data_IF_537187073880
#
_entry.id   IF_537187073880
#
_cell.length_a   1.000
_cell.length_b   1.000
_cell.length_c   1.000
_cell.angle_alpha   90.00
_cell.angle_beta   90.00
_cell.angle_gamma   90.00
#
_symmetry.space_group_name_H-M   'P 1'
#
loop_
_entity.id
_entity.type
_entity.pdbx_description
1 polymer ?
#
# COMPACT_ATOMS: atom_id res chain seq x y z
N UNK A 1 -5.86 -4.01 -13.31
CA UNK A 1 -7.16 -2.90 -12.41
C UNK A 1 -5.96 -2.44 -11.53
N UNK A 2 -6.13 -1.33 -10.94
CA UNK A 2 -5.35 -0.05 -9.43
C UNK A 2 -6.20 -0.93 -8.41
N UNK A 3 -4.98 -0.55 -7.63
CA UNK A 3 -4.65 -0.25 -6.00
C UNK A 3 -6.68 0.54 -5.59
N UNK A 4 -7.07 1.45 -6.18
CA UNK A 4 -7.77 2.15 -5.93
C UNK A 4 -9.29 1.39 -6.12
N UNK A 5 -9.14 0.94 -7.10
CA UNK A 5 -10.35 -0.34 -8.00
C UNK A 5 -10.69 -1.26 -7.20
N UNK A 6 -9.46 -1.76 -6.75
CA UNK A 6 -9.89 -2.73 -5.51
C UNK A 6 -9.63 -2.67 -4.11
N UNK A 7 -9.60 -1.62 -3.96
CA UNK A 7 -9.85 -1.35 -2.39
C UNK A 7 -11.22 -0.75 -2.41
N UNK A 8 -11.73 0.11 -3.41
CA UNK A 8 -13.15 0.01 -4.10
C UNK A 8 -14.54 -1.38 -3.56
N UNK A 9 -13.75 -2.19 -4.13
CA UNK A 9 -14.20 -3.58 -3.97
C UNK A 9 -14.14 -4.41 -2.16
N UNK A 10 -13.20 -3.81 -1.76
CA UNK A 10 -13.02 -4.18 -0.62
C UNK A 10 -14.43 -3.56 0.16
N UNK A 11 -14.56 -2.07 0.06
CA UNK A 11 -15.61 -1.38 0.99
C UNK A 11 -16.72 -1.64 0.20
N UNK A 12 -16.99 -2.35 -0.90
CA UNK A 12 -18.53 -2.92 -1.55
C UNK A 12 -19.08 -3.86 -0.64
N UNK A 13 -20.20 -3.23 0.22
CA UNK A 13 -20.81 -4.26 0.90
C UNK A 13 -21.68 -5.61 0.16
N UNK A 14 -22.12 -5.01 -1.03
CA UNK A 14 -22.91 -6.01 -1.88
C UNK A 14 -21.93 -7.08 -2.38
N UNK A 15 -21.02 -7.18 -2.57
CA UNK A 15 -20.24 -8.76 -3.01
C UNK A 15 -20.16 -9.81 -1.54
N UNK A 16 -19.79 -10.66 -2.28
CA UNK A 16 -19.28 -11.69 -1.19
C UNK A 16 -17.88 -11.52 -0.45
N UNK A 17 -18.02 -11.60 0.71
CA UNK A 17 -16.60 -11.50 1.85
C UNK A 17 -15.76 -11.86 0.91
N UNK A 18 -15.56 -13.40 0.66
CA UNK A 18 -14.32 -13.77 -0.20
C UNK A 18 -13.73 -13.10 -1.27
N UNK A 19 -14.77 -12.58 -1.64
CA UNK A 19 -14.64 -11.65 -2.93
C UNK A 19 -13.94 -10.33 -2.70
N UNK A 20 -14.48 -9.37 -1.39
CA UNK A 20 -13.69 -8.76 -0.90
C UNK A 20 -12.41 -8.41 -0.12
N UNK A 21 -12.41 -9.82 0.33
CA UNK A 21 -10.46 -10.80 1.00
C UNK A 21 -9.90 -10.71 -0.81
N UNK A 22 -10.32 -11.07 -1.52
CA UNK A 22 -9.19 -11.32 -2.55
C UNK A 22 -8.79 -10.11 -3.12
N UNK A 23 -9.75 -9.18 -2.87
CA UNK A 23 -9.55 -7.71 -3.76
C UNK A 23 -8.54 -6.98 -2.78
N UNK A 24 -8.52 -7.27 -1.36
CA UNK A 24 -7.87 -6.72 -0.29
C UNK A 24 -6.70 -7.43 -0.34
N UNK A 25 -6.23 -8.98 -0.85
CA UNK A 25 -4.99 -9.78 -1.14
C UNK A 25 -4.37 -8.79 -2.82
N UNK A 26 -5.03 -8.55 -3.65
CA UNK A 26 -4.96 -7.61 -4.74
C UNK A 26 -4.18 -6.20 -4.53
N UNK A 27 -5.07 -5.46 -3.67
CA UNK A 27 -4.09 -4.55 -3.06
C UNK A 27 -3.12 -4.36 -2.50
N UNK A 28 -3.00 -5.49 -1.81
CA UNK A 28 -1.18 -6.04 -1.19
C UNK A 28 -0.27 -6.28 -2.24
N UNK A 29 -0.87 -7.05 -3.06
CA UNK A 29 0.09 -7.78 -4.10
C UNK A 29 0.29 -6.20 -5.39
N UNK A 30 -0.20 -5.13 -5.20
CA UNK A 30 0.42 -3.95 -5.69
C UNK A 30 1.14 -2.77 -5.00
N UNK A 31 1.29 -3.35 -3.65
CA UNK A 31 1.82 -2.33 -3.02
C UNK A 31 2.76 -3.06 -1.80
N UNK A 32 2.84 -5.13 -1.48
CA UNK A 32 3.77 -5.41 -0.87
C UNK A 32 4.95 -4.55 -0.38
N UNK A 33 5.05 -3.91 0.75
CA UNK A 33 6.13 -2.94 1.65
C UNK A 33 6.97 -3.75 1.84
N UNK A 34 6.74 -4.81 2.58
CA UNK A 34 7.11 -5.83 3.65
C UNK A 34 7.48 -7.65 2.88
N UNK A 35 6.75 -7.33 1.56
CA UNK A 35 6.58 -8.72 0.96
C UNK A 35 4.98 -9.54 0.88
N UNK A 36 4.67 -9.99 0.33
CA UNK A 36 3.16 -10.27 0.24
C UNK A 36 2.87 -10.99 1.27
N UNK A 37 3.10 -12.01 1.82
CA UNK A 37 2.95 -12.44 2.76
C UNK A 37 3.00 -12.18 4.34
N UNK A 38 4.39 -11.58 4.30
CA UNK A 38 4.61 -10.69 5.69
C UNK A 38 3.69 -9.80 5.86
N UNK A 39 3.28 -8.76 4.56
CA UNK A 39 2.46 -7.83 4.85
C UNK A 39 0.82 -8.50 4.92
N UNK A 40 0.56 -9.56 4.52
CA UNK A 40 -0.55 -10.09 5.39
C UNK A 40 -0.71 -10.37 6.80
N UNK A 41 0.38 -11.06 7.27
CA UNK A 41 0.32 -11.15 8.73
C UNK A 41 0.45 -10.02 9.36
N UNK A 42 1.35 -8.84 8.85
CA UNK A 42 1.28 -7.67 9.38
C UNK A 42 -0.13 -6.99 9.64
N UNK A 43 -1.03 -7.19 8.40
CA UNK A 43 -2.41 -6.92 8.37
C UNK A 43 -3.16 -7.49 9.70
N UNK A 44 -3.09 -9.10 9.53
CA UNK A 44 -3.56 -9.92 10.46
C UNK A 44 -3.40 -9.60 11.72
N UNK A 45 -2.26 -9.37 11.90
CA UNK A 45 -1.36 -9.05 13.55
C UNK A 45 -2.23 -7.52 14.06
N UNK A 46 -2.31 -6.65 13.15
CA UNK A 46 -2.67 -4.89 13.31
C UNK A 46 -4.18 -5.04 13.20
N UNK A 47 -4.55 -5.59 12.10
CA UNK A 47 -7.01 -5.29 12.40
C UNK A 47 -7.34 -6.28 12.30
N UNK A 48 -6.98 -8.02 12.80
CA UNK A 48 -7.19 -9.07 13.09
C UNK A 48 -7.88 -9.71 11.56
N UNK A 49 -8.24 -10.91 12.04
CA UNK A 49 -8.97 -12.21 11.39
C UNK A 49 -9.85 -11.54 10.23
N UNK A 50 -9.56 -10.62 9.16
CA UNK A 50 -9.75 -9.95 8.15
C UNK A 50 -10.60 -11.09 7.08
N UNK A 51 -10.45 -12.13 7.21
CA UNK A 51 -11.35 -13.48 5.87
C UNK A 51 -11.76 -13.94 6.62
N UNK A 52 -12.52 -13.20 7.76
CA UNK A 52 -13.92 -14.02 8.38
C UNK A 52 -14.77 -12.63 9.56
N UNK A 53 -14.55 -11.80 9.45
CA UNK A 53 -14.88 -10.54 10.02
C UNK A 53 -14.57 -8.81 8.99
N UNK A 54 -15.91 -8.19 8.92
CA UNK A 54 -15.71 -7.42 7.94
C UNK A 54 -15.37 -6.32 8.22
N UNK A 55 -15.54 -5.79 9.83
CA UNK A 55 -14.61 -4.91 10.28
C UNK A 55 -12.97 -5.10 10.35
N UNK A 56 -13.02 -6.35 10.51
CA UNK A 56 -11.05 -6.18 10.33
C UNK A 56 -10.94 -6.40 8.90
N UNK A 57 -11.80 -6.44 8.11
CA UNK A 57 -11.46 -6.37 6.48
C UNK A 57 -11.17 -4.78 6.40
N UNK A 58 -12.16 -3.97 6.75
CA UNK A 58 -11.68 -2.60 6.17
C UNK A 58 -10.86 -1.95 6.94
N UNK A 59 -10.69 -2.50 8.75
CA UNK A 59 -9.49 -1.59 9.49
C UNK A 59 -8.10 -2.37 8.66
N UNK A 60 -8.05 -3.32 7.84
CA UNK A 60 -6.79 -4.10 7.19
C UNK A 60 -6.85 -3.19 6.19
N UNK A 61 -7.74 -2.65 5.34
CA UNK A 61 -7.96 -1.92 4.41
C UNK A 61 -7.18 -0.59 4.60
N UNK A 62 -7.95 -0.12 5.91
CA UNK A 62 -7.80 1.35 5.91
C UNK A 62 -5.97 1.21 6.41
N UNK A 63 -5.15 0.59 7.34
CA UNK A 63 -3.78 -0.01 7.35
C UNK A 63 -3.03 0.54 6.42
N UNK A 64 -3.53 -0.18 5.55
CA UNK A 64 -2.88 -0.65 4.04
C UNK A 64 -2.59 0.53 3.37
N UNK A 65 -3.82 1.53 3.58
CA UNK A 65 -4.08 2.56 3.00
C UNK A 65 -3.35 4.31 3.37
N UNK A 66 -3.38 3.98 4.61
CA UNK A 66 -2.24 5.10 5.26
C UNK A 66 -1.05 4.77 4.97
N UNK A 67 -0.73 3.55 5.20
CA UNK A 67 0.69 3.31 4.65
C UNK A 67 1.44 3.38 3.04
N UNK A 68 0.17 3.14 2.31
CA UNK A 68 0.53 3.86 0.83
C UNK A 68 0.40 5.22 0.57
N UNK A 69 -0.20 5.79 1.37
CA UNK A 69 -0.54 7.46 1.67
C UNK A 69 1.03 8.01 1.73
N UNK A 70 1.26 7.41 2.84
CA UNK A 70 2.73 7.89 3.68
C UNK A 70 4.18 7.68 2.72
N UNK A 71 3.64 6.35 1.51
CA UNK A 71 5.05 6.05 0.80
C UNK A 71 4.70 6.79 -0.55
N UNK A 72 3.21 6.99 -0.65
CA UNK A 72 3.09 7.98 -1.79
C UNK A 72 3.88 9.37 -1.95
N UNK A 73 3.50 10.11 -0.53
CA UNK A 73 4.34 11.37 -0.34
C UNK A 73 5.76 11.35 0.03
N UNK A 74 6.56 10.13 0.17
CA UNK A 74 7.91 9.62 0.24
C UNK A 74 8.00 9.66 -1.43
N UNK A 75 7.59 9.62 -2.22
CA UNK A 75 7.89 9.08 -3.74
C UNK A 75 7.51 10.62 -4.16
N UNK A 76 6.72 11.77 -3.78
CA UNK A 76 6.17 12.94 -4.29
C UNK A 76 7.72 13.88 -3.93
N UNK A 77 8.49 14.02 -2.39
CA UNK A 77 9.23 14.59 -2.13
C UNK A 77 10.37 14.04 -2.70
N UNK A 78 10.76 12.96 -2.98
CA UNK A 78 12.19 12.22 -4.13
C UNK A 78 11.67 12.97 -5.34
N UNK A 79 10.50 13.00 -5.85
CA UNK A 79 10.39 13.56 -7.34
C UNK A 79 11.04 15.07 -7.15
N UNK A 80 10.19 15.43 -6.46
CA UNK A 80 10.51 17.20 -6.83
C UNK A 80 12.02 17.23 -6.30
N UNK A 81 12.75 16.58 -5.03
CA UNK A 81 14.44 16.66 -5.11
C UNK A 81 14.95 16.38 -6.06
N UNK A 82 14.35 15.25 -6.54
CA UNK A 82 15.22 15.13 -7.86
C UNK A 82 15.03 15.96 -9.32
N UNK A 83 13.66 16.27 -9.49
CA UNK A 83 13.55 17.47 -10.31
C UNK A 83 14.44 18.73 -10.16
N UNK A 84 15.10 19.28 -8.78
CA UNK A 84 16.07 20.03 -8.42
C UNK A 84 17.45 19.73 -8.95
N UNK A 85 17.62 18.41 -8.08
CA UNK A 85 18.97 18.41 -8.41
C UNK A 85 19.61 18.16 -10.50
N UNK A 86 18.28 17.61 -10.96
CA UNK A 86 18.62 17.56 -12.37
C UNK A 86 18.67 19.05 -12.75
N UNK A 87 18.21 20.31 -12.50
CA UNK A 87 18.31 21.42 -12.95
C UNK A 87 19.99 21.73 -12.30
N UNK A 88 20.65 21.13 -11.40
CA UNK A 88 21.06 21.69 -10.88
C UNK A 88 22.31 20.93 -11.44
N UNK A 89 22.01 20.25 -12.57
CA UNK A 89 23.27 19.50 -13.03
C UNK A 89 23.89 18.08 -12.58
N UNK A 90 23.19 17.98 -11.46
CA UNK A 90 23.36 16.62 -10.55
C UNK A 90 22.49 15.58 -10.86
N UNK A 91 23.43 14.61 -11.50
CA UNK A 91 21.99 13.64 -12.69
C UNK A 91 22.43 12.11 -12.07
N UNK A 92 23.07 12.31 -10.94
CA UNK A 92 23.37 10.63 -9.98
C UNK A 92 22.23 11.11 -8.65
N UNK A 93 21.52 9.64 -9.09
CA UNK A 93 20.34 9.52 -7.79
C UNK A 93 21.07 9.06 -6.24
N UNK A 94 20.79 9.48 -5.28
CA UNK A 94 21.44 8.92 -4.25
C UNK A 94 19.99 8.58 -3.45
N UNK A 95 20.58 7.31 -3.11
CA UNK A 95 19.72 6.21 -2.59
C UNK A 95 19.47 6.76 -1.04
N UNK A 96 18.51 6.08 -0.23
CA UNK A 96 17.55 5.25 -1.13
C UNK A 96 16.52 5.69 -1.76
N UNK A 97 16.03 5.00 -2.68
CA UNK A 97 14.82 5.54 -3.71
C UNK A 97 13.87 5.02 -3.25
N UNK A 98 12.44 5.42 -2.91
CA UNK A 98 11.37 5.44 -2.77
C UNK A 98 10.50 4.76 -3.46
N UNK A 99 11.02 4.48 -5.34
CA UNK A 99 10.43 4.12 -6.11
C UNK A 99 9.51 2.41 -5.90
N UNK A 100 10.48 2.01 -4.72
CA UNK A 100 10.11 0.59 -4.72
C UNK A 100 10.65 0.40 -3.07
N UNK A 101 8.77 0.68 -2.37
CA UNK A 101 8.42 0.20 -1.06
C UNK A 101 9.25 -1.12 -0.54
N UNK A 102 10.89 -0.94 0.09
CA UNK A 102 11.24 -1.82 0.93
C UNK A 102 11.49 -1.86 2.42
N UNK A 103 10.33 -1.10 3.43
CA UNK A 103 9.56 -1.14 4.04
C UNK A 103 8.23 -0.83 4.68
N UNK A 104 7.63 -0.92 5.82
CA UNK A 104 6.69 -0.27 6.01
C UNK A 104 6.26 1.46 6.09
N UNK A 105 5.88 2.42 5.54
CA UNK A 105 5.44 3.45 6.10
C UNK A 105 4.12 3.75 6.99
N UNK A 106 4.72 4.56 8.10
CA UNK A 106 3.48 4.54 8.85
C UNK A 106 4.12 3.73 10.06
#
# INVERSE_FOLDING_TARGET
MSFTSHAGKVRDPTLPHAHRVSALKSCVQLYHPLGFQETLEFLRTTAGRFERDENALLAALEVLEQSRAAWQAAVAEYAERRRAEKRAGSRVPREPNPYRPTRWYG
#
